data_IF_530029540369
#
_entry.id   IF_530029540369
#
_cell.length_a   1.000
_cell.length_b   1.000
_cell.length_c   1.000
_cell.angle_alpha   90.00
_cell.angle_beta   90.00
_cell.angle_gamma   90.00
#
_symmetry.space_group_name_H-M   'P 1'
#
loop_
_entity.id
_entity.type
_entity.pdbx_description
1 polymer ?
#
# COMPACT_ATOMS: atom_id res chain seq x y z
N UNK A 1 7.04 -11.51 9.18
CA UNK A 1 6.48 -11.15 10.35
C UNK A 1 4.87 -10.22 9.68
N UNK A 2 4.30 -9.80 10.76
CA UNK A 2 3.13 -8.95 10.48
C UNK A 2 3.28 -7.41 10.68
N UNK A 3 2.86 -6.41 9.84
CA UNK A 3 3.48 -5.28 9.92
C UNK A 3 1.85 -4.46 9.91
N UNK A 4 0.99 -3.80 10.76
CA UNK A 4 -0.29 -3.18 10.95
C UNK A 4 -0.29 -1.41 10.69
N UNK A 5 -0.73 -1.08 9.95
CA UNK A 5 -1.31 0.62 9.68
C UNK A 5 -2.42 0.17 10.70
N UNK A 6 -1.54 1.01 11.92
CA UNK A 6 -3.23 1.19 13.00
C UNK A 6 -3.42 2.67 13.28
N UNK A 7 -4.37 3.58 12.53
CA UNK A 7 -5.08 4.88 12.48
C UNK A 7 -6.40 4.63 12.16
N UNK A 8 -7.21 3.47 13.13
CA UNK A 8 -8.51 2.75 12.76
C UNK A 8 -9.79 4.65 12.36
N UNK A 9 -9.36 5.56 13.94
CA UNK A 9 -10.13 6.69 13.75
C UNK A 9 -10.09 7.70 12.29
N UNK A 10 -8.66 7.57 11.43
CA UNK A 10 -8.61 8.16 10.76
C UNK A 10 -8.46 7.53 9.31
N UNK A 11 -9.04 6.28 9.01
CA UNK A 11 -9.40 5.28 7.50
C UNK A 11 -7.58 4.74 7.74
N UNK A 12 -6.85 4.76 8.96
CA UNK A 12 -5.57 4.71 8.50
C UNK A 12 -4.75 5.72 7.99
N UNK A 13 -4.77 6.66 7.56
CA UNK A 13 -4.17 7.79 7.07
C UNK A 13 -3.32 7.81 8.08
N UNK A 14 -1.50 7.73 7.18
CA UNK A 14 0.02 7.33 7.94
C UNK A 14 -0.24 9.34 8.21
N UNK A 15 0.06 9.40 9.66
CA UNK A 15 0.39 10.47 10.38
C UNK A 15 2.46 11.10 9.90
N UNK A 16 2.61 11.56 9.70
CA UNK A 16 4.32 12.10 9.73
C UNK A 16 4.80 11.06 10.65
N UNK A 17 4.98 10.81 11.57
CA UNK A 17 5.39 9.90 12.80
C UNK A 17 5.10 8.93 12.56
N UNK A 18 4.13 7.95 12.08
CA UNK A 18 3.65 6.70 11.00
C UNK A 18 4.69 6.64 9.83
N UNK A 19 5.01 7.57 9.03
CA UNK A 19 5.69 7.40 8.01
C UNK A 19 7.20 7.23 8.67
N UNK A 20 7.74 7.99 9.03
CA UNK A 20 8.88 7.88 10.25
C UNK A 20 9.14 6.37 10.73
N UNK A 21 8.19 6.20 11.53
CA UNK A 21 8.10 4.87 12.13
C UNK A 21 8.46 3.48 11.10
N UNK A 22 7.05 3.98 9.84
CA UNK A 22 6.96 2.52 8.94
C UNK A 22 8.70 2.55 8.29
N UNK A 23 9.40 3.74 7.76
CA UNK A 23 10.63 3.59 7.44
C UNK A 23 11.74 2.88 8.26
N UNK A 24 11.72 3.35 9.46
CA UNK A 24 12.65 2.80 10.25
C UNK A 24 12.52 0.83 10.17
N UNK A 25 11.14 1.01 10.24
CA UNK A 25 10.62 -0.60 10.54
C UNK A 25 11.22 -1.16 9.27
N UNK A 26 10.93 -0.77 7.95
CA UNK A 26 11.40 -1.27 7.29
C UNK A 26 13.45 -1.77 7.30
N UNK A 27 14.05 -0.86 7.80
CA UNK A 27 15.50 -1.16 8.16
C UNK A 27 15.94 -2.11 9.53
N UNK A 28 14.81 -2.09 10.04
CA UNK A 28 14.87 -3.38 11.28
C UNK A 28 14.34 -4.49 10.40
N UNK A 29 13.26 -4.65 9.97
CA UNK A 29 13.22 -5.98 9.35
C UNK A 29 13.78 -6.54 7.94
N UNK A 30 14.61 -5.67 7.51
CA UNK A 30 15.77 -5.79 6.37
C UNK A 30 16.74 -6.50 7.75
N UNK A 31 17.03 -6.53 8.77
CA UNK A 31 18.34 -6.77 9.73
C UNK A 31 17.45 -8.24 10.67
N UNK A 32 16.40 -8.39 10.35
CA UNK A 32 15.98 -9.61 11.21
C UNK A 32 15.53 -10.82 10.46
N UNK A 33 15.57 -11.73 10.98
CA UNK A 33 15.43 -13.09 10.62
C UNK A 33 14.06 -13.88 10.28
N UNK A 34 13.15 -12.69 9.72
CA UNK A 34 11.46 -12.80 8.93
C UNK A 34 12.08 -13.51 7.40
N UNK A 35 11.86 -14.29 6.39
CA UNK A 35 11.86 -14.01 5.40
C UNK A 35 10.55 -13.69 4.23
N UNK A 36 9.58 -13.21 5.08
CA UNK A 36 8.76 -12.96 4.69
C UNK A 36 7.68 -11.64 5.40
N UNK A 37 6.75 -11.31 5.04
CA UNK A 37 6.59 -9.66 5.71
C UNK A 37 5.06 -9.82 5.21
N UNK A 38 4.18 -9.45 6.00
CA UNK A 38 2.60 -9.49 5.35
C UNK A 38 2.22 -8.48 5.91
N UNK A 39 1.58 -7.24 5.06
CA UNK A 39 1.89 -5.70 5.43
C UNK A 39 -0.27 -6.19 5.01
N UNK A 40 -1.09 -4.95 6.36
CA UNK A 40 -2.24 -5.04 6.21
C UNK A 40 -2.64 -3.23 7.24
N UNK A 41 -4.06 -3.22 6.93
CA UNK A 41 -4.44 -2.09 7.51
C UNK A 41 -5.55 -2.58 8.88
N UNK A 42 -5.43 -2.03 9.90
CA UNK A 42 -6.05 -2.42 11.59
C UNK A 42 -7.72 -2.37 10.85
N UNK A 43 -8.45 -2.91 11.63
CA UNK A 43 -10.00 -3.00 11.66
C UNK A 43 -10.41 -3.39 10.24
N UNK A 44 -11.40 -3.09 9.81
CA UNK A 44 -12.24 -3.73 8.22
C UNK A 44 -12.58 -2.77 7.13
N UNK A 45 -12.21 -1.56 7.85
CA UNK A 45 -12.52 -0.31 6.86
C UNK A 45 -12.11 0.56 6.07
N UNK A 46 -10.28 0.53 6.03
CA UNK A 46 -9.17 0.38 5.58
C UNK A 46 -7.80 -0.18 5.62
N UNK A 47 -7.71 -0.16 4.34
CA UNK A 47 -5.84 -0.65 4.47
C UNK A 47 -5.01 0.48 4.68
N UNK A 48 -5.30 1.54 4.03
CA UNK A 48 -4.67 3.07 4.28
C UNK A 48 -5.44 3.90 3.38
N UNK A 49 -6.09 5.31 3.59
CA UNK A 49 -6.59 6.38 2.72
C UNK A 49 -5.23 7.05 2.58
N UNK A 50 -3.83 6.87 2.77
CA UNK A 50 -2.94 7.72 2.54
C UNK A 50 -2.32 8.66 3.57
N UNK A 51 -1.76 9.60 3.19
CA UNK A 51 -1.30 10.84 3.93
C UNK A 51 -2.39 11.45 4.83
N UNK A 52 -2.11 11.53 6.36
CA UNK A 52 -3.02 12.68 7.13
C UNK A 52 -2.83 13.91 6.63
N UNK A 53 -3.71 14.24 6.16
CA UNK A 53 -3.90 15.81 5.18
C UNK A 53 -4.23 16.95 6.55
N UNK A 54 -4.47 16.67 7.93
CA UNK A 54 -4.80 17.35 8.69
C UNK A 54 -3.43 17.98 9.77
N UNK A 55 -1.96 17.55 9.14
CA UNK A 55 -0.89 18.21 9.43
C UNK A 55 -0.72 18.90 8.84
N UNK A 56 0.67 19.98 9.06
CA UNK A 56 1.55 20.05 8.36
C UNK A 56 2.04 19.38 6.71
N UNK A 57 1.59 19.64 5.79
CA UNK A 57 2.06 18.99 4.62
C UNK A 57 3.16 20.07 4.12
N UNK A 58 3.75 20.54 4.79
CA UNK A 58 4.72 21.74 3.87
C UNK A 58 5.75 20.59 3.64
N UNK A 59 5.84 20.97 1.92
CA UNK A 59 7.59 20.05 1.68
C UNK A 59 8.60 20.59 2.12
N UNK A 60 9.13 20.55 2.91
CA UNK A 60 10.57 20.52 3.57
C UNK A 60 10.95 19.26 2.56
N UNK A 61 12.20 19.43 2.12
CA UNK A 61 12.91 18.75 1.85
C UNK A 61 13.11 16.75 2.98
N UNK A 62 13.05 17.23 4.30
CA UNK A 62 13.14 16.12 4.39
C UNK A 62 11.56 15.10 4.66
N UNK A 63 10.62 15.81 4.42
CA UNK A 63 9.31 15.04 3.91
C UNK A 63 9.45 14.42 3.24
N UNK A 64 9.94 14.87 2.13
CA UNK A 64 10.15 13.41 0.85
C UNK A 64 10.77 12.83 1.04
N UNK A 65 11.85 12.73 1.68
CA UNK A 65 12.99 11.91 2.36
C UNK A 65 12.02 10.89 3.19
N UNK A 66 10.93 11.16 3.79
CA UNK A 66 10.57 10.00 5.01
C UNK A 66 9.29 9.57 4.10
N UNK A 67 8.59 10.22 3.00
CA UNK A 67 7.73 9.26 2.64
C UNK A 67 8.38 8.84 1.18
N UNK A 68 9.23 9.06 0.72
CA UNK A 68 10.18 8.02 -0.52
C UNK A 68 10.47 6.69 0.33
N UNK A 69 11.24 7.19 1.71
CA UNK A 69 11.14 5.23 2.38
C UNK A 69 10.06 4.76 2.64
N UNK A 70 9.41 5.29 3.41
CA UNK A 70 7.91 4.74 3.98
C UNK A 70 7.65 4.01 3.17
N UNK A 71 7.24 4.62 1.67
CA UNK A 71 6.65 4.07 1.07
C UNK A 71 7.36 2.70 0.25
N UNK A 72 8.52 3.03 0.34
CA UNK A 72 9.65 2.17 -0.53
C UNK A 72 9.45 2.74 -2.06
N UNK A 73 9.76 4.00 -2.08
CA UNK A 73 9.22 4.80 -3.53
C UNK A 73 10.55 4.05 -4.44
N UNK A 74 11.54 3.96 -3.79
CA UNK A 74 12.81 4.28 -4.71
C UNK A 74 14.20 3.12 -4.30
N UNK A 75 13.49 2.36 -2.87
CA UNK A 75 14.09 1.72 -2.52
C UNK A 75 13.17 0.18 -2.35
N UNK A 76 13.89 -1.12 -2.55
CA UNK A 76 13.18 -2.04 -2.55
C UNK A 76 13.28 -3.18 -1.44
N UNK A 77 12.50 -3.41 -1.04
CA UNK A 77 12.83 -4.46 -0.06
C UNK A 77 13.51 -5.54 -0.47
N UNK A 78 14.77 -6.08 0.69
CA UNK A 78 15.21 -7.58 -0.24
C UNK A 78 14.66 -8.32 0.70
N UNK A 79 13.03 -8.30 1.12
CA UNK A 79 12.18 -9.42 1.67
C UNK A 79 10.93 -9.54 0.72
N UNK A 80 10.65 -10.56 0.08
CA UNK A 80 8.71 -10.22 0.06
C UNK A 80 7.99 -9.92 1.07
N UNK A 81 7.10 -8.91 0.20
CA UNK A 81 5.73 -8.69 0.83
C UNK A 81 4.63 -9.00 0.25
N UNK A 82 3.79 -9.54 1.69
CA UNK A 82 2.52 -10.16 1.33
C UNK A 82 1.39 -9.23 1.56
N UNK A 83 0.50 -8.44 0.48
CA UNK A 83 -0.52 -7.57 1.01
C UNK A 83 -1.73 -8.16 1.41
N UNK A 84 -1.98 -7.92 2.36
CA UNK A 84 -3.93 -8.38 2.78
C UNK A 84 -4.74 -6.80 2.80
N UNK A 85 -4.91 -6.51 1.37
CA UNK A 85 -6.00 -5.47 1.50
C UNK A 85 -7.26 -5.44 2.04
N UNK A 86 -7.25 -4.66 3.24
CA UNK A 86 -8.40 -5.38 4.53
C UNK A 86 -9.77 -3.97 4.08
N UNK A 87 -9.66 -3.45 3.29
CA UNK A 87 -10.85 -2.29 2.86
C UNK A 87 -9.73 -0.63 1.78
N UNK A 88 -10.61 0.33 2.11
CA UNK A 88 -10.04 1.54 0.79
C UNK A 88 -8.70 1.69 1.15
N UNK A 89 -8.36 1.38 0.06
CA UNK A 89 -6.45 1.54 -0.42
C UNK A 89 -6.49 3.19 -1.43
N UNK A 90 -5.95 3.82 -1.01
CA UNK A 90 -6.11 5.18 -1.93
C UNK A 90 -5.17 6.09 -1.19
N UNK A 91 -4.64 6.91 -2.47
CA UNK A 91 -3.86 7.92 -2.26
C UNK A 91 -2.07 7.20 -2.11
N UNK A 92 -1.39 7.39 -0.84
CA UNK A 92 -0.49 6.91 -0.72
C UNK A 92 -0.87 5.57 -0.02
N UNK A 93 -1.54 4.64 0.08
CA UNK A 93 -2.03 3.74 0.84
C UNK A 93 -1.90 2.93 -0.80
N UNK A 94 -2.06 3.33 -2.13
CA UNK A 94 -2.15 2.88 -3.26
C UNK A 94 -0.81 2.61 -3.37
N UNK A 95 0.07 4.04 -3.38
CA UNK A 95 1.37 3.88 -3.26
C UNK A 95 2.36 2.91 -2.73
N UNK A 96 2.36 2.72 -1.24
CA UNK A 96 2.45 1.52 -0.43
C UNK A 96 2.43 0.11 -1.17
N UNK A 97 1.50 0.29 -1.80
CA UNK A 97 0.34 -1.46 -2.00
C UNK A 97 1.63 -1.55 -3.23
N UNK A 98 1.95 -0.91 -4.30
CA UNK A 98 2.52 -0.73 -5.26
C UNK A 98 3.92 -1.11 -5.13
N UNK A 99 4.29 -1.62 -3.59
CA UNK A 99 5.46 -1.63 -3.16
C UNK A 99 5.79 -3.04 -2.49
N UNK A 100 4.97 -3.78 -2.46
CA UNK A 100 4.42 -5.08 -2.35
C UNK A 100 4.58 -6.33 -3.27
N UNK A 101 4.65 -7.39 -3.16
CA UNK A 101 4.87 -8.26 -4.22
C UNK A 101 3.53 -9.18 -5.05
N UNK A 102 2.90 -9.61 -4.18
CA UNK A 102 1.55 -10.46 -3.75
C UNK A 102 0.53 -9.71 -2.94
N UNK A 103 -0.67 -9.34 -3.61
CA UNK A 103 -1.80 -9.05 -3.21
C UNK A 103 -2.93 -9.59 -3.14
N UNK A 104 -3.66 -9.38 -2.06
CA UNK A 104 -5.19 -10.04 -2.30
C UNK A 104 -5.75 -9.08 -1.59
N UNK A 105 -7.36 -8.88 -1.96
CA UNK A 105 -8.25 -7.72 -1.34
C UNK A 105 -9.48 -8.54 -0.72
N UNK A 106 -10.01 -7.84 -0.03
CA UNK A 106 -11.71 -8.31 0.93
C UNK A 106 -12.74 -7.56 -0.19
N UNK A 107 -13.58 -8.00 -0.93
CA UNK A 107 -14.59 -7.92 -1.84
C UNK A 107 -14.78 -6.09 -1.84
N UNK A 108 -15.31 -5.66 -1.05
CA UNK A 108 -15.32 -3.93 -0.20
C UNK A 108 -14.24 -3.62 -0.74
N UNK A 109 -13.20 -3.68 -0.80
CA UNK A 109 -11.80 -2.87 -1.36
C UNK A 109 -12.13 -1.48 -1.90
N UNK A 110 -11.66 -0.55 -2.26
CA UNK A 110 -11.62 0.22 -3.15
C UNK A 110 -10.27 1.24 -3.52
N UNK A 111 -10.36 1.20 -4.41
CA UNK A 111 -8.47 2.15 -5.16
C UNK A 111 -8.86 2.76 -5.61
N UNK A 112 -7.78 4.06 -5.67
CA UNK A 112 -7.63 5.10 -6.50
C UNK A 112 -6.64 5.81 -5.68
N UNK A 113 -6.56 6.66 -6.57
CA UNK A 113 -5.36 8.25 -6.81
C UNK A 113 -5.83 9.45 -6.90
N UNK A 114 -6.67 9.76 -6.20
CA UNK A 114 -7.53 11.23 -6.11
C UNK A 114 -6.63 12.34 -6.19
N UNK A 115 -5.59 12.31 -6.07
CA UNK A 115 -4.81 13.20 -5.91
C UNK A 115 -4.87 14.68 -7.18
N UNK A 116 -5.23 14.23 -7.82
CA UNK A 116 -5.60 15.02 -8.74
C UNK A 116 -6.49 16.23 -8.80
N UNK A 117 -7.55 15.60 -7.82
CA UNK A 117 -9.03 16.18 -7.72
C UNK A 117 -8.73 17.08 -6.59
N UNK A 118 -7.06 17.51 -6.00
CA UNK A 118 -6.86 18.52 -5.43
C UNK A 118 -5.40 19.44 -5.60
N UNK A 119 -5.25 18.94 -7.03
CA UNK A 119 -4.42 19.66 -7.68
C UNK A 119 -3.04 19.39 -7.06
N UNK A 120 -2.78 17.77 -6.72
CA UNK A 120 -1.87 17.72 -6.46
C UNK A 120 -1.02 16.35 -7.29
N UNK A 121 -0.17 15.56 -7.33
CA UNK A 121 0.05 14.28 -7.82
C UNK A 121 0.43 13.46 -6.84
N UNK A 122 0.04 11.69 -7.14
CA UNK A 122 0.76 11.05 -6.32
C UNK A 122 2.13 10.97 -6.78
N UNK A 123 3.29 11.06 -5.23
CA UNK A 123 4.56 11.71 -5.63
C UNK A 123 5.64 10.33 -4.76
N UNK A 124 4.36 9.52 -4.26
CA UNK A 124 5.02 8.35 -3.33
C UNK A 124 5.54 7.03 -4.42
N UNK A 125 5.40 6.76 -5.79
CA UNK A 125 6.04 6.35 -6.60
C UNK A 125 4.95 6.07 -7.70
N UNK A 126 3.65 6.08 -7.46
CA UNK A 126 2.13 5.69 -8.56
C UNK A 126 2.34 6.20 -9.92
N UNK A 127 3.16 7.14 -9.98
CA UNK A 127 3.26 8.02 -11.78
C UNK A 127 4.20 6.84 -12.21
N UNK A 128 4.94 5.87 -11.98
CA UNK A 128 6.43 5.06 -12.54
C UNK A 128 5.57 3.43 -11.88
N UNK A 129 5.47 3.00 -10.57
CA UNK A 129 4.99 2.01 -10.36
C UNK A 129 3.65 1.01 -10.90
N UNK A 130 2.76 1.83 -10.96
CA UNK A 130 1.06 1.68 -11.80
C UNK A 130 1.37 1.08 -12.98
N UNK A 131 1.54 2.36 -13.86
CA UNK A 131 1.90 2.09 -15.65
C UNK A 131 3.35 0.71 -15.52
N UNK A 132 3.91 0.36 -14.66
CA UNK A 132 4.55 -0.50 -15.13
C UNK A 132 4.06 -1.98 -14.48
N UNK A 133 2.83 -1.77 -13.85
CA UNK A 133 2.38 -3.31 -13.15
C UNK A 133 0.56 -3.37 -13.59
N UNK A 134 0.09 -2.15 -14.33
CA UNK A 134 -1.12 -2.26 -14.55
C UNK A 134 -1.16 -1.77 -16.21
N UNK A 135 -0.30 -1.50 -17.03
CA UNK A 135 0.02 -1.16 -18.27
C UNK A 135 -0.42 0.64 -18.30
N UNK A 136 0.22 1.23 -19.16
CA UNK A 136 -0.31 2.53 -19.34
C UNK A 136 -2.15 3.58 -19.54
N UNK A 137 -2.21 2.96 -20.18
CA UNK A 137 -3.79 3.06 -19.90
C UNK A 137 -4.93 3.19 -19.36
N UNK A 138 -4.49 1.87 -18.36
CA UNK A 138 -5.47 1.69 -17.06
C UNK A 138 -4.32 2.74 -16.06
N UNK A 139 -3.35 2.61 -16.20
CA UNK A 139 -2.74 3.51 -15.34
C UNK A 139 -3.00 5.25 -15.19
N UNK A 140 -3.34 6.23 -16.63
CA UNK A 140 -3.45 7.01 -16.79
C UNK A 140 -5.12 7.15 -16.60
N UNK A 141 -5.82 6.28 -17.24
CA UNK A 141 -7.80 6.53 -16.50
C UNK A 141 -7.61 6.65 -14.76
N UNK A 142 -7.14 5.88 -14.29
CA UNK A 142 -7.11 6.22 -12.81
C UNK A 142 -6.35 7.73 -12.17
N UNK A 143 -5.08 7.24 -12.77
CA UNK A 143 -4.47 9.12 -12.27
C UNK A 143 -4.78 10.27 -12.83
N UNK A 144 -5.48 10.56 -13.82
CA UNK A 144 -6.17 11.67 -14.90
C UNK A 144 -7.42 11.91 -13.92
N UNK A 145 -8.11 10.96 -14.09
CA UNK A 145 -9.70 10.93 -13.70
C UNK A 145 -9.86 10.89 -11.86
N UNK A 146 -8.73 10.38 -11.43
CA UNK A 146 -8.90 10.17 -10.00
C UNK A 146 -9.99 9.22 -9.52
N UNK A 147 -10.73 8.76 -10.40
CA UNK A 147 -11.75 7.76 -9.90
C UNK A 147 -11.23 6.44 -8.97
N UNK A 148 -12.56 6.25 -8.43
CA UNK A 148 -12.33 5.06 -7.82
C UNK A 148 -12.86 3.83 -8.13
N UNK A 149 -11.76 2.32 -7.88
CA UNK A 149 -12.29 1.14 -8.58
C UNK A 149 -12.53 0.42 -7.87
N UNK A 150 -13.18 -0.99 -7.68
CA UNK A 150 -13.49 -1.65 -6.45
C UNK A 150 -12.43 -2.73 -6.83
N UNK A 151 -12.48 -4.04 -5.94
CA UNK A 151 -11.72 -4.90 -5.84
C UNK A 151 -11.61 -6.03 -6.99
N UNK A 152 -13.17 -6.28 -7.66
CA UNK A 152 -13.16 -7.08 -9.02
C UNK A 152 -12.21 -6.27 -10.09
N UNK A 153 -12.34 -4.81 -10.13
CA UNK A 153 -11.56 -4.20 -11.28
C UNK A 153 -10.44 -4.13 -11.03
N UNK A 154 -9.98 -3.89 -9.69
CA UNK A 154 -8.56 -4.03 -9.37
C UNK A 154 -7.84 -5.59 -9.87
N UNK A 155 -8.52 -6.35 -9.41
CA UNK A 155 -8.18 -7.72 -9.79
C UNK A 155 -7.89 -7.99 -11.76
N UNK A 156 -8.80 -7.21 -12.13
CA UNK A 156 -9.05 -7.79 -13.45
C UNK A 156 -7.79 -6.77 -14.08
N UNK A 157 -7.17 -5.64 -13.60
CA UNK A 157 -6.54 -4.85 -14.27
C UNK A 157 -5.00 -5.41 -13.67
N UNK A 158 -4.89 -6.19 -12.87
CA UNK A 158 -3.71 -6.96 -12.02
C UNK A 158 -2.94 -6.11 -10.99
N UNK A 159 -3.87 -4.93 -10.28
CA UNK A 159 -3.48 -4.52 -8.96
C UNK A 159 -3.33 -5.25 -8.41
N UNK A 160 -4.10 -6.34 -7.97
CA UNK A 160 -3.93 -7.43 -6.77
C UNK A 160 -4.31 -8.35 -7.69
N UNK A 161 -4.00 -9.75 -6.89
CA UNK A 161 -3.72 -10.92 -7.67
C UNK A 161 -5.11 -11.72 -8.01
N UNK A 162 -5.77 -11.53 -6.22
CA UNK A 162 -7.12 -11.90 -5.85
C UNK A 162 -7.78 -10.92 -5.22
N UNK A 163 -9.31 -11.30 -5.32
CA UNK A 163 -10.31 -10.98 -4.76
C UNK A 163 -10.76 -12.48 -3.33
N UNK A 164 -10.57 -12.05 -2.03
CA UNK A 164 -10.64 -13.56 -1.54
C UNK A 164 -12.23 -12.80 -0.12
N UNK A 165 -13.02 -13.80 0.92
CA UNK A 165 -13.78 -13.34 1.96
C UNK A 165 -12.69 -12.34 2.78
N UNK A 166 -13.49 -11.69 3.49
CA UNK A 166 -12.79 -10.60 4.53
C UNK A 166 -12.27 -11.46 5.47
N UNK A 167 -13.17 -12.92 6.17
CA UNK A 167 -12.07 -13.72 6.83
C UNK A 167 -11.44 -14.52 6.48
N UNK A 168 -11.14 -14.79 5.52
CA UNK A 168 -10.13 -15.64 4.69
C UNK A 168 -8.66 -14.72 4.14
N UNK A 169 -8.67 -13.20 3.93
CA UNK A 169 -7.75 -12.36 3.73
C UNK A 169 -6.63 -12.71 4.48
N UNK A 170 -6.51 -12.43 5.63
CA UNK A 170 -5.50 -12.77 6.76
C UNK A 170 -5.13 -13.85 6.76
N UNK A 171 -5.89 -15.15 7.10
CA UNK A 171 -5.32 -16.77 6.86
C UNK A 171 -5.00 -17.13 5.07
N UNK A 172 -5.59 -16.35 4.04
CA UNK A 172 -4.46 -16.63 2.80
C UNK A 172 -3.04 -15.96 2.98
N UNK A 173 -3.18 -14.58 3.08
CA UNK A 173 -1.93 -13.87 3.16
C UNK A 173 -0.10 -14.35 4.00
N UNK A 174 -0.69 -15.15 5.23
CA UNK A 174 0.07 -15.87 6.38
C UNK A 174 0.42 -17.04 5.67
N UNK A 175 -0.88 -17.86 4.56
CA UNK A 175 -0.17 -18.95 4.43
C UNK A 175 0.30 -19.01 2.57
N UNK A 176 0.33 -18.13 2.42
CA UNK A 176 0.99 -17.29 0.80
C UNK A 176 2.95 -17.02 1.78
N UNK A 177 2.78 -16.17 2.85
CA UNK A 177 4.16 -15.38 3.35
C UNK A 177 4.58 -16.71 3.53
N UNK A 178 4.25 -17.54 4.44
CA UNK A 178 4.75 -19.13 5.08
C UNK A 178 5.47 -19.89 3.81
N UNK A 179 4.25 -20.07 2.92
CA UNK A 179 4.87 -21.05 1.69
C UNK A 179 6.00 -19.58 0.76
N UNK A 180 6.57 -18.87 0.89
CA UNK A 180 7.58 -18.00 0.24
C UNK A 180 8.65 -18.75 1.41
N UNK A 181 8.23 -17.54 2.36
CA UNK A 181 9.25 -18.12 3.79
C UNK A 181 9.89 -19.89 3.74
N UNK A 182 9.08 -20.56 3.04
CA UNK A 182 9.29 -22.14 3.21
C UNK A 182 10.65 -22.59 2.10
N UNK A 183 10.41 -21.82 1.13
CA UNK A 183 11.28 -21.90 0.26
C UNK A 183 12.97 -21.21 -0.14
N UNK A 184 14.21 -21.84 -0.49
CA UNK A 184 15.30 -21.25 -0.08
C UNK A 184 16.47 -20.54 -0.68
#
# INVERSE_FOLDING_TARGET
AVVTIDNQPRLNAMTRQMLADLGRLWDELERDDCRCIVLTGAGERAFSVGADLSGDLSAAPEMASIVSHALLKSDVSGKPIVAAVNGDCIGGGVELLLSTDIRAAAPHTRFGLPEVTWSIYPFGGATVKLIQQIGYVHAMDLLLTGRLIDATEGARLGLVNRVVAATDLMPWALETAETIAANS
#
